data_IF_378817080157
#
_entry.id   IF_378817080157
#
_cell.length_a   1.000
_cell.length_b   1.000
_cell.length_c   1.000
_cell.angle_alpha   90.00
_cell.angle_beta   90.00
_cell.angle_gamma   90.00
#
_symmetry.space_group_name_H-M   'P 1'
#
loop_
_entity.id
_entity.type
_entity.pdbx_description
1 polymer ?
#
# COMPACT_ATOMS: atom_id res chain seq x y z
N UNK A 1 -15.39 -3.09 5.08
CA UNK A 1 -15.18 -4.36 4.88
C UNK A 1 -13.27 -3.81 4.68
N UNK A 2 -12.57 -5.20 4.78
CA UNK A 2 -11.21 -4.95 4.80
C UNK A 2 -10.19 -5.53 3.30
N UNK A 3 -9.73 -4.47 3.22
CA UNK A 3 -8.70 -4.75 2.10
C UNK A 3 -6.93 -4.25 2.10
N UNK A 4 -6.33 -5.29 1.41
CA UNK A 4 -5.03 -5.58 1.52
C UNK A 4 -4.26 -4.54 0.30
N UNK A 5 -3.78 -3.64 0.75
CA UNK A 5 -3.08 -2.51 -0.78
C UNK A 5 -1.35 -3.14 -0.56
N UNK A 6 -0.90 -3.62 -1.90
CA UNK A 6 0.78 -3.46 -1.91
C UNK A 6 0.93 -2.70 -2.69
N UNK A 7 2.06 -1.67 -1.92
CA UNK A 7 2.26 -0.92 -2.89
C UNK A 7 4.12 -0.69 -2.86
N UNK A 8 4.70 0.02 -3.76
CA UNK A 8 6.03 -0.12 -3.71
C UNK A 8 6.35 1.72 -3.58
N UNK A 9 7.63 1.56 -3.02
CA UNK A 9 8.09 2.73 -2.33
C UNK A 9 9.58 2.93 -3.38
N UNK A 10 9.28 3.37 -4.25
CA UNK A 10 10.50 3.71 -4.93
C UNK A 10 11.50 5.49 -3.82
N UNK A 11 12.84 4.77 -3.88
CA UNK A 11 13.57 5.85 -2.90
C UNK A 11 15.18 6.23 -3.59
N UNK A 12 15.85 6.82 -3.57
CA UNK A 12 16.91 7.50 -4.56
C UNK A 12 17.62 6.35 -4.32
N UNK A 13 18.02 5.08 -3.62
CA UNK A 13 18.64 4.14 -3.93
C UNK A 13 18.38 2.10 -4.33
N UNK A 14 16.57 2.53 -3.87
CA UNK A 14 16.43 1.05 -3.95
C UNK A 14 14.47 0.95 -3.95
N UNK A 15 14.03 -0.11 -4.30
CA UNK A 15 12.96 -0.34 -3.94
C UNK A 15 12.68 -0.96 -3.09
N UNK A 16 11.57 -0.88 -2.04
CA UNK A 16 10.56 -1.40 -1.31
C UNK A 16 9.17 -1.92 -1.32
N UNK A 17 8.77 -2.87 -1.46
CA UNK A 17 7.18 -3.40 -1.57
C UNK A 17 7.10 -3.39 -0.44
N UNK A 18 5.78 -2.87 0.18
CA UNK A 18 5.08 -3.54 1.26
C UNK A 18 3.84 -3.32 1.22
N UNK A 19 3.01 -3.97 2.65
CA UNK A 19 1.54 -4.19 2.16
C UNK A 19 1.13 -3.53 3.72
N UNK A 20 -0.06 -2.90 3.01
CA UNK A 20 -1.18 -2.13 4.55
C UNK A 20 -2.31 -3.14 4.12
N UNK A 21 -3.35 -3.00 5.70
CA UNK A 21 -5.14 -2.87 5.53
C UNK A 21 -5.34 -1.42 5.81
N UNK A 22 -6.50 -1.59 4.91
CA UNK A 22 -7.48 -0.62 4.95
C UNK A 22 -8.68 -0.97 5.23
N UNK A 23 -9.28 -0.41 5.78
CA UNK A 23 -11.18 -0.28 5.58
C UNK A 23 -12.34 0.66 5.18
N UNK A 24 -12.83 0.21 4.41
CA UNK A 24 -13.47 0.44 3.10
C UNK A 24 -15.04 0.08 2.89
N UNK A 25 -16.19 0.55 2.54
CA UNK A 25 -17.12 0.10 2.27
C UNK A 25 -17.28 -0.32 0.92
N UNK A 26 -16.72 0.26 0.03
CA UNK A 26 -16.94 -0.09 -1.34
C UNK A 26 -15.21 -0.46 -1.96
N UNK A 27 -15.02 -1.09 -3.00
CA UNK A 27 -13.93 -1.81 -3.68
C UNK A 27 -12.81 -0.47 -3.78
N UNK A 28 -11.97 -0.30 -3.26
CA UNK A 28 -10.81 0.74 -3.30
C UNK A 28 -10.03 0.36 -4.53
N UNK A 29 -9.62 2.22 -5.53
CA UNK A 29 -9.04 1.85 -6.59
C UNK A 29 -7.66 2.71 -5.83
N UNK A 30 -6.35 2.59 -6.99
CA UNK A 30 -5.47 2.48 -6.98
C UNK A 30 -4.98 4.48 -6.90
N UNK A 31 -6.18 4.63 -7.33
CA UNK A 31 -6.13 6.33 -7.40
C UNK A 31 -7.14 6.99 -6.03
N UNK A 32 -7.84 6.11 -5.44
CA UNK A 32 -8.39 6.33 -4.44
C UNK A 32 -7.66 7.43 -3.47
N UNK A 33 -7.53 8.93 -2.76
CA UNK A 33 -7.42 9.69 -2.12
C UNK A 33 -7.31 8.70 -0.47
N UNK A 34 -7.45 7.83 0.03
CA UNK A 34 -7.78 6.89 1.17
C UNK A 34 -6.43 6.37 0.93
N UNK A 35 -6.61 5.52 0.29
CA UNK A 35 -5.50 4.51 -0.45
C UNK A 35 -3.90 5.40 -0.65
N UNK A 36 -3.88 6.28 -1.51
CA UNK A 36 -2.82 6.84 -1.48
C UNK A 36 -2.16 7.86 0.11
N UNK A 37 -3.17 8.46 0.58
CA UNK A 37 -2.75 8.82 2.31
C UNK A 37 -2.23 7.98 2.68
N UNK A 38 -2.94 6.80 2.85
CA UNK A 38 -2.10 5.62 3.79
C UNK A 38 -1.10 4.99 3.15
N UNK A 39 -0.82 4.75 2.03
CA UNK A 39 0.33 4.68 1.39
C UNK A 39 1.51 5.54 1.84
N UNK A 40 1.19 6.47 1.69
CA UNK A 40 2.12 8.11 2.16
C UNK A 40 2.88 7.49 3.57
N UNK A 41 2.02 7.97 4.56
CA UNK A 41 1.65 7.51 5.76
C UNK A 41 2.72 5.72 6.15
N UNK A 42 2.17 5.09 5.85
CA UNK A 42 3.28 3.92 6.06
C UNK A 42 4.23 3.93 5.15
N UNK A 43 5.00 4.81 4.44
CA UNK A 43 6.08 5.05 3.61
C UNK A 43 6.75 5.55 4.36
N UNK A 44 6.27 6.47 5.23
CA UNK A 44 7.29 7.25 5.90
C UNK A 44 8.25 6.56 7.57
N UNK A 45 8.23 5.26 7.34
CA UNK A 45 9.46 4.14 7.92
C UNK A 45 10.62 4.38 6.65
N UNK A 46 10.44 4.58 5.32
CA UNK A 46 11.22 4.26 4.42
C UNK A 46 11.95 6.14 4.25
N UNK A 47 11.68 6.86 4.80
CA UNK A 47 11.60 8.48 4.41
C UNK A 47 13.32 8.71 4.57
N UNK A 48 14.02 7.95 6.01
CA UNK A 48 15.39 7.99 5.87
C UNK A 48 16.22 7.78 4.91
N UNK A 49 15.47 6.68 3.86
CA UNK A 49 16.35 6.79 2.38
C UNK A 49 16.09 7.15 1.16
N UNK A 50 15.06 8.22 1.70
CA UNK A 50 14.83 9.42 0.44
C UNK A 50 13.73 9.33 -0.29
N UNK A 51 12.14 9.12 0.14
CA UNK A 51 11.40 9.10 -0.96
C UNK A 51 11.20 9.14 -1.87
N UNK A 52 11.17 8.95 -3.08
CA UNK A 52 11.17 9.77 -4.79
C UNK A 52 9.43 9.60 -4.56
N UNK A 53 8.82 8.26 -4.90
CA UNK A 53 7.71 8.23 -5.17
C UNK A 53 6.84 6.67 -4.95
N UNK A 54 5.49 7.10 -4.83
CA UNK A 54 5.11 5.65 -4.31
C UNK A 54 4.05 5.06 -5.62
N UNK A 55 3.93 3.76 -5.81
CA UNK A 55 2.95 3.31 -6.65
C UNK A 55 2.75 2.16 -5.74
N UNK A 56 0.79 2.08 -6.14
CA UNK A 56 0.02 0.92 -5.63
C UNK A 56 0.08 -0.02 -6.56
N UNK A 57 0.49 -1.43 -6.05
CA UNK A 57 0.88 -2.37 -7.76
C UNK A 57 -0.70 -3.42 -7.17
N UNK A 58 -1.22 -3.89 -6.21
CA UNK A 58 -1.96 -4.29 -6.15
C UNK A 58 -2.84 -3.89 -4.83
N UNK A 59 -4.73 -4.22 -4.97
CA UNK A 59 -5.78 -4.29 -3.93
C UNK A 59 -6.18 -5.35 -4.20
N UNK A 60 -6.40 -5.93 -2.62
CA UNK A 60 -6.97 -7.47 -2.92
C UNK A 60 -8.16 -7.45 -1.36
N UNK A 61 -9.23 -7.90 -1.51
CA UNK A 61 -10.15 -8.19 -0.41
C UNK A 61 -9.80 -9.43 0.64
N UNK A 62 -9.42 -8.46 2.07
CA UNK A 62 -8.61 -9.23 2.69
C UNK A 62 -9.49 -10.82 2.91
N UNK A 63 -10.32 -10.85 2.78
CA UNK A 63 -11.09 -12.38 2.95
C UNK A 63 -10.85 -13.30 1.84
N UNK A 64 -10.01 -12.66 0.68
CA UNK A 64 -9.62 -13.45 -0.43
C UNK A 64 -7.78 -13.55 -0.24
N UNK A 65 -7.59 -13.38 1.09
CA UNK A 65 -6.03 -13.27 1.21
C UNK A 65 -5.60 -15.00 1.39
N UNK A 66 -5.06 -16.15 0.48
CA UNK A 66 -4.40 -17.12 0.74
C UNK A 66 -4.34 -17.66 2.32
N UNK A 67 -4.86 -18.65 2.92
CA UNK A 67 -4.20 -18.63 4.37
C UNK A 67 -3.83 -19.46 4.25
N UNK A 68 -2.42 -19.00 4.36
CA UNK A 68 -1.01 -20.16 4.52
C UNK A 68 -1.35 -20.88 5.57
N UNK A 69 -1.96 -22.13 5.20
CA UNK A 69 -1.94 -22.98 6.37
C UNK A 69 -0.28 -24.26 6.60
#
# INVERSE_FOLDING_TARGET
>A
MKWYVTYECITNNQKFTDTFLIENDNEPTQIDQLVLNQAMQHSIKFCAEGVGSIRILSISLSQDAPQQY
#
